data_IF_755264858905
#
_entry.id   IF_755264858905
#
_cell.length_a   1.000
_cell.length_b   1.000
_cell.length_c   1.000
_cell.angle_alpha   90.00
_cell.angle_beta   90.00
_cell.angle_gamma   90.00
#
_symmetry.space_group_name_H-M   'P 1'
#
loop_
_entity.id
_entity.type
_entity.pdbx_description
1 polymer ?
#
# COMPACT_ATOMS: atom_id res chain seq x y z
N UNK A 1 -97.23 -10.80 34.67
CA UNK A 1 -97.03 -11.93 34.74
C UNK A 1 -96.27 -11.60 32.65
N UNK A 2 -94.99 -11.79 33.42
CA UNK A 2 -93.73 -11.56 32.11
C UNK A 2 -92.43 -11.80 32.43
N UNK A 3 -91.78 -13.21 31.98
CA UNK A 3 -90.98 -14.38 32.45
C UNK A 3 -89.81 -13.22 31.31
N UNK A 4 -88.73 -13.10 32.03
CA UNK A 4 -87.50 -11.82 30.77
C UNK A 4 -86.42 -12.65 31.19
N UNK A 5 -86.39 -13.66 29.47
CA UNK A 5 -85.11 -14.13 29.65
C UNK A 5 -83.67 -13.23 29.16
N UNK A 6 -82.92 -13.76 30.07
CA UNK A 6 -81.54 -13.18 29.83
C UNK A 6 -80.56 -14.21 29.12
N UNK A 7 -80.35 -13.71 27.77
CA UNK A 7 -79.09 -14.38 27.14
C UNK A 7 -77.50 -14.17 27.51
N UNK A 8 -77.22 -15.13 28.25
CA UNK A 8 -75.55 -15.16 28.41
C UNK A 8 -74.52 -15.33 27.41
N UNK A 9 -74.09 -14.52 26.63
CA UNK A 9 -73.44 -14.30 25.75
C UNK A 9 -71.99 -14.67 25.88
N UNK A 10 -71.46 -16.22 25.98
CA UNK A 10 -70.27 -16.44 26.72
C UNK A 10 -68.86 -16.06 25.27
N UNK A 11 -68.20 -14.88 25.92
CA UNK A 11 -67.11 -14.53 24.83
C UNK A 11 -65.80 -15.76 25.66
N UNK A 12 -65.60 -16.44 24.51
CA UNK A 12 -64.14 -17.62 24.67
C UNK A 12 -62.89 -16.56 24.17
N UNK A 13 -62.32 -15.84 24.56
CA UNK A 13 -61.31 -14.80 24.62
C UNK A 13 -60.22 -16.22 23.91
N UNK A 14 -60.09 -15.92 22.94
CA UNK A 14 -58.54 -17.01 22.62
C UNK A 14 -57.04 -16.25 22.97
N UNK A 15 -56.36 -16.56 23.65
CA UNK A 15 -55.04 -16.17 24.06
C UNK A 15 -54.85 -16.43 23.19
N UNK A 16 -53.70 -15.63 22.35
CA UNK A 16 -52.74 -16.27 21.28
C UNK A 16 -51.17 -15.92 22.52
N UNK A 17 -50.96 -17.08 22.72
CA UNK A 17 -49.59 -17.25 23.76
C UNK A 17 -48.32 -16.65 22.34
N UNK A 18 -48.13 -15.66 22.55
CA UNK A 18 -46.91 -15.17 21.95
C UNK A 18 -45.66 -15.97 22.61
N UNK A 19 -45.17 -16.87 22.03
CA UNK A 19 -43.99 -17.36 22.19
C UNK A 19 -42.51 -16.21 22.36
N UNK A 20 -41.61 -15.75 23.41
CA UNK A 20 -40.76 -15.11 23.10
C UNK A 20 -39.93 -15.63 22.41
N UNK A 21 -39.52 -15.35 21.23
CA UNK A 21 -38.43 -15.23 20.35
C UNK A 21 -37.35 -15.22 21.05
N UNK A 22 -36.85 -15.87 21.86
CA UNK A 22 -35.43 -16.07 22.34
C UNK A 22 -34.52 -15.60 21.33
N UNK A 23 -33.93 -14.09 21.09
CA UNK A 23 -32.54 -14.34 20.12
C UNK A 23 -31.58 -14.84 20.67
N UNK A 24 -31.00 -15.89 20.37
CA UNK A 24 -29.41 -16.42 20.45
C UNK A 24 -29.11 -15.49 20.75
N UNK A 25 -28.09 -15.07 21.61
CA UNK A 25 -26.65 -14.66 21.52
C UNK A 25 -25.59 -15.39 21.23
N UNK A 26 -24.92 -14.93 19.85
CA UNK A 26 -24.17 -15.43 19.27
C UNK A 26 -22.76 -15.22 20.34
N UNK A 27 -22.31 -16.91 20.56
CA UNK A 27 -21.16 -17.17 21.66
C UNK A 27 -19.59 -16.52 20.54
N UNK A 28 -18.72 -16.49 21.06
CA UNK A 28 -17.18 -15.99 20.34
C UNK A 28 -16.95 -17.13 19.74
N UNK A 29 -17.35 -18.22 20.17
CA UNK A 29 -17.07 -19.27 19.64
C UNK A 29 -17.57 -19.95 18.24
N UNK A 30 -19.23 -19.49 17.81
CA UNK A 30 -19.74 -19.18 17.05
C UNK A 30 -19.45 -18.39 15.91
N UNK A 31 -18.79 -17.17 16.39
CA UNK A 31 -18.63 -16.09 16.23
C UNK A 31 -17.62 -16.79 14.49
N UNK A 32 -16.31 -17.15 15.87
CA UNK A 32 -15.65 -17.39 15.49
C UNK A 32 -15.10 -18.85 14.17
N UNK A 33 -16.52 -19.41 14.65
CA UNK A 33 -17.06 -20.79 13.44
C UNK A 33 -17.21 -20.19 12.22
N UNK A 34 -18.40 -19.17 12.71
CA UNK A 34 -18.79 -18.39 11.35
C UNK A 34 -17.58 -18.22 10.16
N UNK A 35 -16.81 -17.22 10.97
CA UNK A 35 -15.59 -16.25 10.22
C UNK A 35 -14.76 -17.40 9.49
N UNK A 36 -14.27 -19.07 10.13
CA UNK A 36 -13.17 -20.27 9.53
C UNK A 36 -14.04 -20.14 8.40
N UNK A 37 -14.86 -20.34 8.57
CA UNK A 37 -16.03 -21.27 7.08
C UNK A 37 -16.42 -20.73 6.26
N UNK A 38 -16.46 -19.14 6.14
CA UNK A 38 -16.22 -18.32 5.63
C UNK A 38 -15.48 -17.94 4.77
N UNK A 39 -14.18 -17.37 5.54
CA UNK A 39 -12.61 -17.79 4.57
C UNK A 39 -12.11 -18.97 3.84
N UNK A 40 -12.41 -19.96 4.41
CA UNK A 40 -11.98 -21.47 3.82
C UNK A 40 -12.96 -21.71 2.42
N UNK A 41 -14.29 -21.10 2.59
CA UNK A 41 -15.23 -21.33 1.16
C UNK A 41 -15.07 -20.13 0.46
N UNK A 42 -14.01 -18.94 0.75
CA UNK A 42 -14.14 -18.07 -0.30
C UNK A 42 -12.33 -17.42 0.07
N UNK A 43 -11.79 -18.67 -0.26
CA UNK A 43 -10.02 -18.46 -0.33
C UNK A 43 -9.62 -16.86 -1.61
N UNK A 44 -10.83 -16.41 -2.54
CA UNK A 44 -9.71 -15.30 -2.50
C UNK A 44 -9.87 -14.07 -1.94
N UNK A 45 -10.34 -14.10 -0.96
CA UNK A 45 -10.25 -12.74 0.55
C UNK A 45 -9.17 -12.78 1.12
N UNK A 46 -8.59 -14.13 1.05
CA UNK A 46 -6.67 -13.54 1.17
C UNK A 46 -6.26 -13.06 0.03
N UNK A 47 -6.03 -13.02 -1.18
CA UNK A 47 -5.47 -12.48 -2.02
C UNK A 47 -6.10 -10.95 -2.06
N UNK A 48 -7.31 -10.88 -1.61
CA UNK A 48 -7.74 -9.29 -1.12
C UNK A 48 -7.16 -8.36 -0.38
N UNK A 49 -7.27 -9.21 0.42
CA UNK A 49 -6.62 -8.74 1.78
C UNK A 49 -5.50 -8.68 1.68
N UNK A 50 -4.43 -9.47 1.07
CA UNK A 50 -2.73 -9.34 0.81
C UNK A 50 -2.63 -8.21 0.03
N UNK A 51 -3.56 -7.90 -0.90
CA UNK A 51 -3.22 -6.47 -2.10
C UNK A 51 -3.39 -5.45 -1.28
N UNK A 52 -5.05 -5.13 -0.82
CA UNK A 52 -5.11 -4.62 0.06
C UNK A 52 -4.12 -3.69 1.14
N UNK A 53 -3.51 -4.63 1.87
CA UNK A 53 -2.15 -4.62 2.77
C UNK A 53 -0.76 -3.93 2.40
N UNK A 54 -1.01 -4.77 1.08
CA UNK A 54 0.30 -4.37 0.08
C UNK A 54 0.12 -2.66 -0.56
N UNK A 55 -0.92 -2.34 -0.93
CA UNK A 55 -1.36 -1.11 -1.32
C UNK A 55 -1.02 0.20 0.05
N UNK A 56 -2.00 -0.22 0.79
CA UNK A 56 -1.29 0.67 2.41
C UNK A 56 -0.44 0.53 2.50
N UNK A 57 0.94 -0.26 2.47
CA UNK A 57 2.30 -0.89 3.15
C UNK A 57 3.32 0.18 1.75
N UNK A 58 2.43 0.38 0.22
CA UNK A 58 2.93 1.06 -0.50
C UNK A 58 2.83 3.04 -0.63
N UNK A 59 1.72 2.87 -0.25
CA UNK A 59 1.14 4.12 0.42
C UNK A 59 2.26 5.03 1.19
N UNK A 60 2.33 4.14 2.61
CA UNK A 60 3.02 4.77 3.68
C UNK A 60 4.35 4.54 3.44
N UNK A 61 5.02 3.65 2.67
CA UNK A 61 6.55 4.00 2.02
C UNK A 61 6.47 5.07 1.43
N UNK A 62 5.82 5.86 0.23
CA UNK A 62 5.99 6.58 -0.83
C UNK A 62 5.86 8.25 0.57
N UNK A 63 5.11 7.78 0.97
CA UNK A 63 4.52 9.13 1.81
C UNK A 63 6.03 9.54 3.08
N UNK A 64 6.69 8.04 3.54
CA UNK A 64 7.67 8.42 4.15
C UNK A 64 9.36 8.79 3.32
N UNK A 65 9.00 8.27 1.54
CA UNK A 65 9.80 8.30 1.34
C UNK A 65 10.36 9.60 0.53
N UNK A 66 8.66 10.54 0.58
CA UNK A 66 8.42 11.96 0.18
C UNK A 66 9.56 12.90 1.26
N UNK A 67 8.87 12.52 2.26
CA UNK A 67 9.38 13.12 3.99
C UNK A 67 10.90 12.98 3.84
N UNK A 68 11.88 12.02 3.56
CA UNK A 68 12.76 11.52 3.36
C UNK A 68 13.61 12.82 2.59
N UNK A 69 13.07 12.50 1.37
CA UNK A 69 13.71 13.12 -0.10
C UNK A 69 13.95 15.04 0.43
N UNK A 70 12.58 15.14 0.96
CA UNK A 70 12.62 16.51 1.48
C UNK A 70 13.41 16.94 2.38
N UNK A 71 13.88 16.31 3.29
CA UNK A 71 14.17 16.34 4.48
C UNK A 71 16.04 16.34 4.04
N UNK A 72 16.28 15.58 3.12
CA UNK A 72 17.97 15.54 3.06
C UNK A 72 17.80 16.09 0.72
N UNK A 73 17.03 17.10 0.59
CA UNK A 73 16.96 17.88 -0.83
C UNK A 73 18.39 18.22 -0.71
N UNK A 74 18.91 18.88 -0.01
CA UNK A 74 20.02 19.87 -0.19
C UNK A 74 21.39 18.98 -0.33
N UNK A 75 21.17 17.37 0.01
CA UNK A 75 22.32 16.33 -0.19
C UNK A 75 22.05 15.83 -1.32
N UNK A 76 20.94 15.64 -1.45
CA UNK A 76 20.75 14.82 -3.12
C UNK A 76 20.42 15.70 -4.15
N UNK A 77 20.30 16.59 -4.13
CA UNK A 77 20.39 18.06 -5.50
C UNK A 77 21.83 18.96 -5.40
N UNK A 78 22.40 18.85 -4.72
CA UNK A 78 23.89 19.14 -4.68
C UNK A 78 24.92 19.32 -5.82
N UNK A 79 25.05 20.37 -6.51
CA UNK A 79 25.94 20.63 -7.58
C UNK A 79 27.42 19.43 -7.42
N UNK A 80 27.50 18.97 -6.75
CA UNK A 80 28.89 18.39 -5.83
C UNK A 80 29.25 17.18 -6.73
N UNK A 81 28.34 16.81 -7.71
CA UNK A 81 28.44 15.17 -8.00
C UNK A 81 28.46 15.31 -9.43
N UNK A 82 29.06 14.40 -9.92
CA UNK A 82 28.28 14.62 -11.83
C UNK A 82 27.01 14.52 -12.44
N UNK A 83 27.06 14.93 -13.30
CA UNK A 83 25.63 14.90 -13.59
C UNK A 83 25.19 15.42 -14.93
N UNK A 84 24.45 15.00 -15.73
CA UNK A 84 24.48 14.80 -16.90
C UNK A 84 22.67 15.75 -17.85
N UNK A 85 22.66 15.55 -18.50
CA UNK A 85 21.37 16.59 -19.46
C UNK A 85 21.22 18.03 -19.47
N UNK A 86 20.54 18.18 -18.56
CA UNK A 86 19.89 20.01 -18.79
C UNK A 86 19.79 20.24 -17.55
N UNK A 87 20.81 20.97 -16.99
CA UNK A 87 21.40 21.93 -15.62
C UNK A 87 19.93 22.59 -14.90
N UNK A 88 19.11 23.30 -15.65
CA UNK A 88 18.10 23.70 -15.38
C UNK A 88 16.62 22.70 -15.60
N UNK A 89 16.80 21.83 -16.39
CA UNK A 89 15.29 21.07 -16.32
C UNK A 89 14.42 20.97 -15.39
N UNK A 90 13.23 20.77 -15.53
CA UNK A 90 12.34 20.87 -14.20
C UNK A 90 12.19 20.01 -13.45
N UNK A 91 12.44 18.36 -14.00
CA UNK A 91 12.56 17.18 -13.52
C UNK A 91 13.93 16.54 -13.16
N UNK A 92 14.43 16.90 -11.90
CA UNK A 92 15.83 16.19 -11.60
C UNK A 92 15.89 14.59 -11.18
N UNK A 93 16.44 13.94 -11.98
CA UNK A 93 16.69 12.16 -11.74
C UNK A 93 17.83 12.36 -10.67
N UNK A 94 18.06 11.67 -9.76
CA UNK A 94 19.02 11.25 -8.71
C UNK A 94 18.80 9.72 -8.94
N UNK A 95 20.30 9.24 -9.37
CA UNK A 95 20.59 7.60 -9.40
C UNK A 95 21.61 7.71 -8.64
N UNK A 96 21.79 6.19 -7.28
CA UNK A 96 22.55 5.76 -6.69
C UNK A 96 22.80 4.75 -7.18
N UNK A 97 24.24 4.66 -8.06
CA UNK A 97 24.48 3.58 -8.56
C UNK A 97 26.29 3.15 -8.35
N UNK A 98 26.40 1.96 -8.89
CA UNK A 98 28.00 1.28 -8.51
C UNK A 98 28.30 1.00 -9.80
N UNK A 99 29.75 1.24 -9.95
CA UNK A 99 30.44 0.55 -11.68
C UNK A 99 30.61 -0.70 -11.12
N UNK A 100 30.81 -1.76 -10.38
CA UNK A 100 30.32 -2.84 -10.62
C UNK A 100 28.68 -3.52 -10.92
N UNK A 101 27.78 -2.64 -10.55
CA UNK A 101 26.69 -3.09 -11.10
C UNK A 101 26.16 -3.06 -12.10
N UNK A 102 25.71 -4.33 -12.86
CA UNK A 102 25.78 -5.03 -14.06
C UNK A 102 24.63 -4.52 -14.45
N UNK A 103 23.13 -4.14 -13.93
CA UNK A 103 22.17 -3.50 -14.47
C UNK A 103 22.48 -1.96 -14.24
N UNK A 104 23.41 -1.28 -13.73
CA UNK A 104 23.32 0.15 -13.68
C UNK A 104 24.15 0.26 -15.12
N UNK A 105 25.26 -1.01 -15.42
CA UNK A 105 25.61 -0.54 -16.68
C UNK A 105 24.80 -0.88 -17.97
N UNK A 106 23.89 -1.40 -17.71
CA UNK A 106 22.48 -1.61 -19.38
C UNK A 106 21.73 -0.50 -18.98
N UNK A 107 21.09 -0.04 -18.14
CA UNK A 107 20.52 0.66 -17.90
C UNK A 107 20.98 2.41 -18.39
N UNK A 108 22.53 2.62 -18.23
CA UNK A 108 23.22 3.47 -18.95
C UNK A 108 23.05 3.98 -20.68
N UNK A 109 23.36 3.16 -21.59
CA UNK A 109 22.75 3.50 -22.57
C UNK A 109 21.20 4.07 -23.15
N UNK A 110 20.12 3.26 -22.02
CA UNK A 110 18.70 3.92 -22.08
C UNK A 110 18.06 5.64 -21.36
N UNK A 111 19.83 5.73 -20.38
CA UNK A 111 19.70 6.70 -19.69
C UNK A 111 20.13 7.96 -20.56
N UNK A 112 21.56 7.66 -21.34
CA UNK A 112 21.89 8.68 -22.56
C UNK A 112 20.70 8.73 -23.57
N UNK A 113 20.13 7.71 -24.14
CA UNK A 113 18.86 7.99 -25.35
C UNK A 113 18.05 9.08 -24.48
N UNK A 114 17.55 8.75 -23.07
CA UNK A 114 16.60 9.48 -22.75
C UNK A 114 17.02 10.73 -22.55
N UNK A 115 18.08 11.17 -22.43
CA UNK A 115 18.44 12.74 -22.40
C UNK A 115 18.78 13.23 -23.59
N UNK A 116 19.26 12.28 -24.55
CA UNK A 116 19.42 13.20 -25.91
C UNK A 116 18.34 13.44 -26.31
N UNK A 117 16.26 12.42 -25.93
CA UNK A 117 15.43 13.26 -26.70
C UNK A 117 14.86 14.35 -25.58
N UNK A 118 14.92 13.86 -24.17
CA UNK A 118 14.00 14.82 -23.47
C UNK A 118 15.18 16.15 -22.36
N UNK A 119 14.79 17.49 -23.01
CA UNK A 119 16.02 18.54 -22.75
C UNK A 119 15.49 19.07 -21.62
N UNK A 120 14.63 18.65 -20.33
CA UNK A 120 13.76 19.06 -19.50
C UNK A 120 14.48 18.36 -18.28
N UNK A 121 15.33 16.98 -18.71
CA UNK A 121 15.72 16.56 -17.59
C UNK A 121 17.20 17.06 -16.99
N UNK A 122 17.28 17.20 -15.84
CA UNK A 122 18.51 17.02 -15.05
C UNK A 122 18.79 15.97 -14.51
N UNK A 123 20.19 14.88 -14.40
CA UNK A 123 20.48 13.62 -14.14
C UNK A 123 22.20 14.01 -13.14
N UNK A 124 21.94 13.34 -12.05
CA UNK A 124 22.93 13.59 -10.70
C UNK A 124 22.89 11.82 -10.78
N UNK A 125 24.34 11.72 -10.74
CA UNK A 125 24.92 10.42 -10.17
C UNK A 125 25.60 10.28 -9.06
N UNK A 126 24.88 9.71 -7.99
CA UNK A 126 25.65 9.54 -7.13
C UNK A 126 26.18 7.84 -6.96
N UNK A 127 27.98 8.52 -6.25
CA UNK A 127 28.56 7.10 -6.25
C UNK A 127 27.71 6.51 -4.35
N UNK A 128 27.44 4.82 -5.22
CA UNK A 128 27.32 4.16 -4.14
C UNK A 128 27.99 2.50 -4.18
N UNK A 129 29.03 2.58 -3.31
CA UNK A 129 29.89 1.65 -4.08
C UNK A 129 29.79 0.38 -2.95
N UNK A 130 28.94 -0.36 -3.07
CA UNK A 130 28.37 -1.04 -2.24
C UNK A 130 28.30 -2.94 -2.45
N UNK A 131 28.67 -2.86 -3.41
CA UNK A 131 28.90 -4.37 -4.26
C UNK A 131 30.34 -4.85 -4.01
N UNK A 132 31.15 -4.12 -4.08
CA UNK A 132 33.13 -5.09 -3.80
C UNK A 132 34.01 -3.84 -3.60
N UNK A 133 34.81 -4.12 -2.85
CA UNK A 133 36.10 -2.94 -2.29
C UNK A 133 36.37 -2.69 -3.97
N UNK A 134 36.36 -3.50 -5.14
CA UNK A 134 36.87 -2.22 -6.29
C UNK A 134 35.44 -1.90 -6.62
N UNK A 135 34.35 -1.57 -6.52
CA UNK A 135 33.58 -0.84 -6.85
C UNK A 135 33.47 0.64 -5.67
N UNK A 136 34.45 0.62 -4.96
CA UNK A 136 34.43 1.70 -3.91
C UNK A 136 36.43 2.45 -4.39
N UNK A 137 36.75 1.70 -4.65
CA UNK A 137 37.94 2.10 -6.03
C UNK A 137 38.00 3.27 -6.80
N UNK A 138 36.88 2.42 -7.42
CA UNK A 138 36.30 3.18 -8.82
C UNK A 138 35.54 4.20 -8.31
N UNK A 139 34.74 4.47 -7.65
CA UNK A 139 33.68 5.65 -7.23
C UNK A 139 34.87 7.08 -6.86
N UNK A 140 36.00 5.96 -6.38
CA UNK A 140 37.25 7.06 -5.87
C UNK A 140 37.89 7.47 -7.04
N UNK A 141 38.26 6.97 -8.17
CA UNK A 141 39.16 7.16 -9.21
C UNK A 141 38.21 8.49 -10.44
N UNK A 142 36.85 7.83 -10.02
CA UNK A 142 35.76 8.56 -10.46
C UNK A 142 35.56 10.38 -9.90
N UNK A 143 35.79 10.54 -8.95
CA UNK A 143 35.70 12.13 -8.15
C UNK A 143 36.94 12.78 -7.75
N UNK A 144 37.99 12.22 -8.45
CA UNK A 144 39.16 13.38 -9.00
C UNK A 144 39.42 13.91 -9.83
#
# INVERSE_FOLDING_TARGET
>A
MTIKHALFAALTGATLLAAPVQASELTKSDVEQIVRDYLVKNPVILVEMSNALRAKQESQQAENDKTLIEAHAKQLFANKDPESGYPKGSLTVVEFFDYNCGYCKRAHPLIQQLLAEDKDIRYIYKQFPILSETSYYAARAALR
#
